data_IF_488490763335
#
_entry.id   IF_488490763335
#
_cell.length_a   1.000
_cell.length_b   1.000
_cell.length_c   1.000
_cell.angle_alpha   90.00
_cell.angle_beta   90.00
_cell.angle_gamma   90.00
#
_symmetry.space_group_name_H-M   'P 1'
#
loop_
_entity.id
_entity.type
_entity.pdbx_description
1 polymer ?
#
# COMPACT_ATOMS: atom_id res chain seq x y z
N UNK A 1 -9.54 -15.47 13.39
CA UNK A 1 -10.51 -15.20 12.39
C UNK A 1 -9.77 -14.19 11.46
N UNK A 2 -9.33 -15.04 10.64
CA UNK A 2 -8.54 -14.44 9.25
C UNK A 2 -9.39 -15.04 8.14
N UNK A 3 -9.10 -14.11 6.93
CA UNK A 3 -9.67 -14.64 5.92
C UNK A 3 -11.17 -14.46 5.67
N UNK A 4 -11.83 -13.76 6.43
CA UNK A 4 -13.41 -13.77 6.45
C UNK A 4 -13.62 -12.32 5.47
N UNK A 5 -12.61 -11.34 5.34
CA UNK A 5 -13.31 -10.79 4.44
C UNK A 5 -12.89 -10.80 2.89
N UNK A 6 -12.75 -12.29 2.38
CA UNK A 6 -12.64 -12.28 1.09
C UNK A 6 -13.58 -13.60 0.66
N UNK A 7 -14.68 -14.47 1.70
CA UNK A 7 -15.32 -15.73 2.05
C UNK A 7 -16.30 -15.61 0.97
N UNK A 8 -16.49 -14.69 0.18
CA UNK A 8 -17.32 -14.53 -1.43
C UNK A 8 -17.02 -13.67 -2.27
N UNK A 9 -15.89 -12.98 -2.00
CA UNK A 9 -15.22 -12.36 -3.63
C UNK A 9 -14.50 -13.33 -3.84
N UNK A 10 -13.86 -14.41 -3.52
CA UNK A 10 -12.50 -15.49 -3.84
C UNK A 10 -12.89 -16.74 -3.28
N UNK A 11 -12.33 -17.72 -4.17
CA UNK A 11 -12.13 -19.22 -3.56
C UNK A 11 -11.14 -19.22 -2.80
N UNK A 12 -11.61 -20.31 -1.41
CA UNK A 12 -10.64 -20.49 -0.36
C UNK A 12 -8.87 -20.65 -0.75
N UNK A 13 -9.08 -21.57 -2.09
CA UNK A 13 -7.53 -21.81 -2.89
C UNK A 13 -7.12 -20.72 -2.70
N UNK A 14 -7.67 -19.82 -3.25
CA UNK A 14 -6.65 -18.33 -4.26
C UNK A 14 -6.38 -17.62 -2.55
N UNK A 15 -7.44 -17.58 -1.78
CA UNK A 15 -6.98 -16.75 -0.03
C UNK A 15 -6.13 -17.81 0.70
N UNK A 16 -5.67 -18.60 0.88
CA UNK A 16 -4.77 -19.68 0.97
C UNK A 16 -3.62 -19.43 0.36
N UNK A 17 -3.82 -18.96 -0.92
CA UNK A 17 -2.37 -18.85 -1.68
C UNK A 17 -1.50 -17.08 -1.29
N UNK A 18 -2.38 -16.71 -0.68
CA UNK A 18 -2.14 -14.91 -0.26
C UNK A 18 -0.88 -14.93 0.97
N UNK A 19 -0.88 -16.49 1.69
CA UNK A 19 0.49 -16.40 2.51
C UNK A 19 1.81 -16.38 1.92
N UNK A 20 1.58 -17.04 0.79
CA UNK A 20 3.03 -17.26 -0.11
C UNK A 20 3.78 -15.77 -0.37
N UNK A 21 3.09 -14.75 -0.53
CA UNK A 21 3.46 -12.84 -0.53
C UNK A 21 3.69 -12.21 0.13
N UNK A 22 4.46 -11.62 -0.29
CA UNK A 22 5.35 -10.57 0.02
C UNK A 22 5.05 -9.09 -0.05
N UNK A 23 4.62 -8.34 1.07
CA UNK A 23 4.37 -6.31 0.56
C UNK A 23 4.90 -5.77 1.66
N UNK A 24 5.94 -4.59 0.76
CA UNK A 24 6.63 -3.06 1.49
C UNK A 24 4.98 -2.51 1.40
N UNK A 25 5.01 -2.29 3.09
CA UNK A 25 4.09 -0.93 3.05
C UNK A 25 4.97 0.19 4.03
N UNK A 26 4.86 1.87 3.12
CA UNK A 26 5.35 2.39 3.46
C UNK A 26 4.71 3.83 3.72
N UNK A 27 4.65 4.07 5.35
CA UNK A 27 3.47 4.58 5.68
C UNK A 27 2.32 5.02 6.18
N UNK A 28 1.73 3.29 6.15
CA UNK A 28 0.36 3.53 6.42
C UNK A 28 -0.26 2.10 7.14
N UNK A 29 -0.51 2.34 8.05
CA UNK A 29 -1.16 1.70 9.04
C UNK A 29 -2.27 0.88 8.65
N UNK A 30 -2.87 1.61 8.15
CA UNK A 30 -4.47 1.15 8.28
C UNK A 30 -4.28 -0.17 6.69
N UNK A 31 -3.27 0.50 5.79
CA UNK A 31 -3.19 -0.79 4.93
C UNK A 31 -2.65 -2.18 5.56
N UNK A 32 -1.11 -1.96 5.94
CA UNK A 32 -0.79 -2.84 7.15
C UNK A 32 -1.67 -3.48 7.63
N UNK A 33 -2.99 -3.08 8.39
CA UNK A 33 -3.94 -3.67 9.03
C UNK A 33 -4.68 -4.58 8.34
N UNK A 34 -5.32 -4.14 7.02
CA UNK A 34 -6.01 -5.02 6.61
C UNK A 34 -5.56 -5.95 5.98
N UNK A 35 -4.30 -5.79 4.97
CA UNK A 35 -3.60 -6.96 4.36
C UNK A 35 -2.73 -7.84 5.11
N UNK A 36 -2.09 -7.63 6.61
CA UNK A 36 -2.68 -8.63 7.54
C UNK A 36 -3.62 -9.65 7.85
N UNK A 37 -4.57 -8.84 8.15
CA UNK A 37 -6.13 -9.37 8.22
C UNK A 37 -6.35 -10.07 7.18
N UNK A 38 -5.89 -9.98 5.87
CA UNK A 38 -6.28 -10.83 4.81
C UNK A 38 -5.00 -12.18 4.50
N UNK A 39 -4.33 -12.25 5.10
CA UNK A 39 -3.82 -13.37 5.12
C UNK A 39 -2.23 -13.27 4.61
N UNK A 40 -2.05 -12.01 4.21
CA UNK A 40 -0.54 -11.93 3.79
C UNK A 40 0.59 -12.47 4.43
N UNK A 41 1.38 -13.16 3.38
CA UNK A 41 2.28 -14.19 4.51
C UNK A 41 3.57 -13.29 5.13
N UNK A 42 4.09 -12.09 4.14
CA UNK A 42 5.17 -11.65 4.96
C UNK A 42 4.86 -9.90 4.77
N UNK A 43 4.73 -8.79 5.81
CA UNK A 43 4.50 -7.86 5.46
C UNK A 43 6.23 -7.02 5.77
N UNK A 44 6.93 -6.35 4.93
CA UNK A 44 7.82 -5.31 5.51
C UNK A 44 7.02 -4.14 5.66
N UNK A 45 7.13 -3.48 6.79
CA UNK A 45 6.47 -2.09 7.49
C UNK A 45 7.40 -1.49 8.09
N UNK A 46 7.63 -0.34 6.78
CA UNK A 46 8.52 1.22 6.79
C UNK A 46 8.13 2.04 6.89
N UNK A 47 8.29 2.43 8.08
CA UNK A 47 8.02 4.20 8.87
C UNK A 47 8.90 5.12 9.50
N UNK A 48 8.58 6.41 9.86
CA UNK A 48 9.29 7.20 10.72
C UNK A 48 8.33 7.62 11.90
N UNK A 49 7.67 8.25 12.00
CA UNK A 49 7.82 8.89 13.28
C UNK A 49 5.65 9.27 12.60
N UNK A 50 5.32 8.54 14.12
CA UNK A 50 4.08 9.44 13.60
C UNK A 50 3.52 10.50 13.90
N UNK A 51 3.08 11.43 13.01
CA UNK A 51 2.76 13.34 12.89
C UNK A 51 1.24 13.45 13.58
N UNK A 52 0.81 14.32 14.06
CA UNK A 52 -0.39 14.68 14.13
C UNK A 52 -1.06 14.66 13.27
N UNK A 53 -1.29 14.73 12.27
CA UNK A 53 -1.54 14.47 10.67
C UNK A 53 -2.14 13.36 10.35
N UNK A 54 -1.15 12.08 10.50
CA UNK A 54 -1.03 10.80 10.69
C UNK A 54 -2.09 9.88 11.57
N UNK A 55 -2.10 10.56 12.98
CA UNK A 55 -3.39 10.04 13.36
C UNK A 55 -4.72 10.87 13.52
N UNK A 56 -5.23 12.04 12.60
CA UNK A 56 -6.09 12.22 12.28
C UNK A 56 -6.64 11.79 11.23
N UNK A 57 -5.82 11.51 10.07
CA UNK A 57 -6.07 10.68 8.46
C UNK A 57 -6.33 9.24 9.15
N UNK A 58 -5.48 8.61 9.51
CA UNK A 58 -5.74 7.07 9.59
C UNK A 58 -5.85 6.59 11.04
N UNK A 59 -7.61 6.10 11.01
CA UNK A 59 -8.61 5.31 12.10
C UNK A 59 -7.63 4.14 12.75
N UNK A 60 -6.44 3.38 12.39
CA UNK A 60 -6.39 2.78 13.14
C UNK A 60 -4.94 2.99 13.60
N UNK A 61 -4.77 4.05 14.12
CA UNK A 61 -3.80 4.92 15.08
C UNK A 61 -4.08 5.20 16.20
N UNK A 62 -3.96 4.73 17.42
CA UNK A 62 -4.07 5.56 18.28
C UNK A 62 -3.68 6.98 18.41
N UNK A 63 -4.71 7.96 19.49
CA UNK A 63 -3.94 9.39 19.19
C UNK A 63 -3.18 9.66 20.18
N UNK A 64 -2.99 9.02 21.39
CA UNK A 64 -1.95 8.97 22.06
C UNK A 64 -0.26 8.29 21.86
N UNK A 65 -0.19 7.77 20.11
CA UNK A 65 0.77 7.56 19.78
C UNK A 65 1.55 8.55 18.75
N UNK A 66 0.82 10.00 18.84
CA UNK A 66 1.41 10.72 18.33
C UNK A 66 3.08 11.31 18.49
N UNK A 67 3.99 11.28 18.16
CA UNK A 67 5.63 11.85 17.93
C UNK A 67 6.25 10.49 18.61
N UNK A 68 5.35 9.37 18.25
CA UNK A 68 6.32 8.21 18.95
C UNK A 68 6.66 7.33 17.22
N UNK A 69 7.93 6.32 17.79
CA UNK A 69 8.42 6.13 15.94
C UNK A 69 6.63 4.87 15.67
N UNK A 70 6.62 4.99 14.04
CA UNK A 70 5.75 3.93 13.92
C UNK A 70 6.17 2.44 13.95
N UNK A 71 5.75 1.36 14.62
CA UNK A 71 6.24 0.26 14.83
C UNK A 71 4.70 -0.17 14.98
N UNK A 72 4.95 -1.48 13.85
CA UNK A 72 3.51 -2.28 14.47
C UNK A 72 4.49 -4.09 14.27
N UNK A 73 3.44 -4.77 15.63
CA UNK A 73 3.58 -5.93 15.65
C UNK A 73 2.76 -7.05 15.05
N UNK A 74 3.24 -8.05 14.75
CA UNK A 74 2.23 -8.96 14.54
C UNK A 74 1.12 -9.20 15.91
N UNK A 75 0.00 -9.92 15.39
CA UNK A 75 -1.32 -9.65 16.70
C UNK A 75 -1.44 -11.38 16.27
N UNK A 76 -0.67 -12.11 15.44
CA UNK A 76 -0.58 -13.85 15.27
C UNK A 76 0.64 -13.96 14.90
N UNK A 77 0.44 -15.51 15.11
CA UNK A 77 1.95 -16.14 14.33
C UNK A 77 1.40 -16.24 12.73
N UNK A 78 0.72 -16.11 12.10
CA UNK A 78 0.26 -16.99 10.55
C UNK A 78 1.05 -16.03 9.84
N UNK A 79 1.36 -14.78 10.03
CA UNK A 79 1.90 -13.81 9.10
C UNK A 79 3.33 -13.48 9.83
N UNK A 80 4.51 -13.42 8.95
CA UNK A 80 5.77 -12.63 9.31
C UNK A 80 5.39 -11.11 9.27
N UNK A 81 5.43 -10.61 10.23
CA UNK A 81 5.92 -8.73 9.98
C UNK A 81 6.71 -8.48 10.77
N UNK A 82 7.65 -7.54 9.88
CA UNK A 82 8.86 -7.08 10.18
C UNK A 82 8.35 -5.31 9.99
N UNK A 83 9.17 -4.89 11.39
CA UNK A 83 9.08 -3.13 10.91
C UNK A 83 10.64 -2.43 10.90
N UNK A 84 10.61 -1.46 10.13
CA UNK A 84 12.02 -0.76 9.95
C UNK A 84 11.58 0.44 9.85
N UNK A 85 12.70 1.24 10.54
CA UNK A 85 12.68 2.99 10.74
C UNK A 85 12.87 3.11 9.00
N UNK A 86 12.01 4.30 8.77
CA UNK A 86 12.27 4.88 6.94
C UNK A 86 13.50 5.32 7.05
N UNK A 87 14.51 4.33 6.03
CA UNK A 87 16.15 3.99 6.00
C UNK A 87 16.63 5.89 5.31
N UNK A 88 17.46 6.61 5.67
CA UNK A 88 17.96 8.18 4.99
C UNK A 88 18.49 7.67 3.94
N UNK A 89 19.03 6.59 3.52
CA UNK A 89 19.54 5.83 2.52
C UNK A 89 18.64 5.08 1.30
N UNK A 90 18.82 5.59 -0.03
CA UNK A 90 17.86 5.08 -0.88
C UNK A 90 18.88 3.57 -1.39
N UNK A 91 19.97 3.63 -0.78
CA UNK A 91 20.50 2.28 -1.21
C UNK A 91 19.87 1.10 0.00
N UNK A 92 19.95 1.84 1.53
CA UNK A 92 19.53 0.37 2.36
C UNK A 92 17.60 0.84 2.01
N UNK A 93 17.24 1.10 1.74
CA UNK A 93 15.61 1.36 1.49
C UNK A 93 15.33 0.31 -0.26
N UNK A 94 16.11 0.04 -0.78
CA UNK A 94 16.58 -0.96 -1.89
C UNK A 94 16.82 -1.77 -1.47
N UNK A 95 17.69 -2.45 0.00
CA UNK A 95 18.04 -3.77 0.14
C UNK A 95 16.58 -3.67 1.48
N UNK A 96 16.51 -3.32 1.73
CA UNK A 96 14.49 -3.65 2.46
C UNK A 96 13.60 -3.98 1.56
N UNK A 97 13.33 -3.32 0.54
CA UNK A 97 12.19 -3.51 -0.86
C UNK A 97 12.68 -5.16 -1.50
N UNK A 98 13.88 -5.09 -1.33
CA UNK A 98 14.39 -6.09 -2.12
C UNK A 98 13.40 -7.81 -2.32
N UNK A 99 12.94 -8.51 -2.79
CA UNK A 99 12.69 -9.59 -3.23
C UNK A 99 10.49 -9.33 -2.11
N UNK A 100 10.41 -8.23 -2.42
CA UNK A 100 9.33 -7.96 -2.21
C UNK A 100 8.00 -7.97 -3.18
N UNK A 101 6.68 -8.67 -3.35
CA UNK A 101 5.93 -9.10 -4.47
C UNK A 101 5.51 -8.32 -4.34
N UNK A 102 5.15 -7.02 -4.29
CA UNK A 102 4.60 -5.66 -4.41
C UNK A 102 4.85 -4.50 -3.14
N UNK A 103 4.91 -3.16 -3.66
CA UNK A 103 5.52 -2.47 -2.65
C UNK A 103 4.25 -0.91 -2.92
N UNK A 104 3.41 -0.36 -1.12
CA UNK A 104 2.46 0.64 -1.35
C UNK A 104 3.10 1.49 -0.51
N UNK A 105 3.36 2.99 -1.11
CA UNK A 105 3.68 3.95 -0.27
C UNK A 105 3.00 5.20 -0.21
N UNK A 106 2.74 5.30 1.37
CA UNK A 106 1.72 7.11 1.40
C UNK A 106 2.55 7.80 1.94
N UNK A 107 3.98 7.74 2.17
CA UNK A 107 4.49 8.85 2.51
C UNK A 107 5.86 8.22 1.70
N UNK A 108 6.58 9.70 1.41
CA UNK A 108 7.80 8.96 0.21
C UNK A 108 7.28 8.81 -1.19
N UNK A 109 6.41 9.18 -1.44
CA UNK A 109 5.84 8.35 -2.85
C UNK A 109 6.72 8.24 -3.99
N UNK A 110 7.58 9.80 -4.02
CA UNK A 110 8.18 9.77 -5.26
C UNK A 110 9.45 8.82 -5.42
N UNK A 111 10.00 8.69 -4.15
CA UNK A 111 11.13 7.60 -3.71
C UNK A 111 10.91 6.70 -3.90
N UNK A 112 10.33 6.35 -3.40
CA UNK A 112 9.63 4.80 -3.27
C UNK A 112 9.58 4.14 -4.65
N UNK A 113 8.62 5.19 -5.11
CA UNK A 113 8.31 4.28 -6.97
C UNK A 113 9.46 4.50 -7.76
N UNK A 114 10.58 5.44 -7.27
CA UNK A 114 12.13 4.76 -7.90
C UNK A 114 12.86 4.04 -7.67
N UNK A 115 12.62 3.63 -6.29
CA UNK A 115 13.16 2.23 -5.90
C UNK A 115 12.71 0.68 -6.19
N UNK A 116 11.48 1.35 -6.40
CA UNK A 116 10.43 0.08 -6.63
C UNK A 116 10.48 -0.44 -8.39
N UNK A 117 11.10 1.10 -8.75
CA UNK A 117 10.73 0.52 -10.46
C UNK A 117 12.46 -0.20 -10.03
N UNK A 118 13.79 0.07 -9.80
CA UNK A 118 14.66 -0.20 -9.63
C UNK A 118 14.99 -2.00 -9.21
N UNK A 119 14.18 -2.26 -8.38
CA UNK A 119 13.87 -3.86 -7.75
C UNK A 119 13.01 -4.49 -8.45
N UNK A 120 12.34 -3.74 -9.24
CA UNK A 120 11.50 -4.63 -10.65
C UNK A 120 10.18 -4.74 -9.74
N UNK A 121 9.53 -4.44 -8.83
CA UNK A 121 8.22 -4.48 -8.01
C UNK A 121 7.03 -4.02 -8.61
N UNK A 122 6.64 -4.50 -8.32
CA UNK A 122 4.57 -3.05 -8.93
C UNK A 122 4.64 -2.58 -7.19
N UNK A 123 4.40 -0.87 -8.09
CA UNK A 123 4.03 0.07 -6.89
C UNK A 123 2.49 0.53 -6.81
N UNK A 124 2.26 0.97 -6.12
CA UNK A 124 0.64 1.55 -5.82
C UNK A 124 1.25 2.85 -5.00
N UNK A 125 1.01 3.90 -5.67
CA UNK A 125 1.22 5.58 -4.43
C UNK A 125 -0.05 5.36 -3.84
N UNK A 126 -0.10 6.41 -3.27
CA UNK A 126 -1.18 7.12 -2.35
C UNK A 126 -2.35 7.76 -3.22
N UNK A 127 -2.84 6.60 -4.24
CA UNK A 127 -3.87 6.72 -5.07
C UNK A 127 -4.39 5.35 -5.53
N UNK A 128 -5.83 5.15 -5.97
CA UNK A 128 -6.19 3.58 -6.63
C UNK A 128 -5.37 3.45 -7.93
N UNK A 129 -4.61 2.84 -7.91
CA UNK A 129 -3.22 2.50 -9.16
C UNK A 129 -2.73 1.34 -8.70
N UNK A 130 -1.66 0.81 -9.95
CA UNK A 130 -0.83 -0.20 -10.22
C UNK A 130 -0.12 0.37 -11.20
N UNK A 131 1.52 1.05 -10.73
CA UNK A 131 2.61 0.74 -11.69
C UNK A 131 2.96 -0.73 -11.71
N UNK A 132 3.02 -0.99 -12.91
CA UNK A 132 3.77 -2.78 -13.22
C UNK A 132 5.17 -1.81 -13.91
N UNK A 133 6.24 -3.15 -13.38
CA UNK A 133 7.76 -2.41 -14.14
C UNK A 133 7.66 -2.60 -15.37
N UNK A 134 7.58 -3.17 -15.93
CA UNK A 134 6.74 -2.99 -17.55
C UNK A 134 5.80 -2.12 -18.15
N UNK A 135 4.92 -1.28 -17.64
CA UNK A 135 4.13 -0.52 -17.76
C UNK A 135 4.68 1.02 -18.00
N UNK A 136 3.61 2.13 -17.70
CA UNK A 136 4.10 3.30 -17.53
C UNK A 136 4.68 3.85 -16.36
N UNK A 137 5.77 4.46 -16.24
CA UNK A 137 6.39 5.01 -15.07
C UNK A 137 6.28 6.33 -14.41
N UNK A 138 6.37 5.75 -13.02
CA UNK A 138 5.67 6.58 -12.61
C UNK A 138 5.80 8.17 -12.31
N UNK A 139 7.34 8.32 -12.59
CA UNK A 139 8.20 9.61 -13.12
C UNK A 139 7.60 10.47 -14.26
N UNK A 140 6.92 9.53 -15.52
CA UNK A 140 6.34 9.78 -16.88
C UNK A 140 5.09 10.61 -16.83
N UNK A 141 4.17 10.58 -15.72
CA UNK A 141 2.91 10.93 -15.41
C UNK A 141 2.80 12.22 -14.55
N UNK A 142 1.94 13.32 -14.88
CA UNK A 142 1.43 14.21 -13.95
C UNK A 142 0.77 13.68 -12.65
N UNK A 143 1.36 13.23 -11.79
CA UNK A 143 0.87 13.03 -10.27
C UNK A 143 -0.30 13.97 -9.64
N UNK A 144 -1.20 13.43 -9.59
CA UNK A 144 -2.52 14.48 -9.46
C UNK A 144 -2.37 14.60 -7.92
N UNK A 145 -2.44 15.98 -7.35
CA UNK A 145 -2.78 16.73 -5.93
C UNK A 145 -3.94 15.78 -5.59
N UNK A 146 -3.49 15.15 -3.77
CA UNK A 146 -4.62 14.38 -3.52
C UNK A 146 -4.72 15.12 -2.34
N UNK A 147 -5.67 15.69 -2.21
CA UNK A 147 -6.25 16.12 -0.39
C UNK A 147 -6.88 14.77 0.21
N UNK A 148 -6.33 14.64 1.26
CA UNK A 148 -6.94 13.56 1.72
C UNK A 148 -7.30 13.90 3.43
N UNK A 149 -8.67 13.39 3.55
CA UNK A 149 -9.54 13.94 4.56
C UNK A 149 -9.83 11.93 5.33
N UNK A 150 -9.63 11.65 6.81
CA UNK A 150 -9.86 10.40 6.79
C UNK A 150 -10.96 9.60 6.74
N UNK A 151 -11.89 10.10 6.00
CA UNK A 151 -12.74 8.98 4.95
C UNK A 151 -12.51 8.88 3.73
N UNK A 152 -12.06 9.67 3.15
CA UNK A 152 -11.42 9.34 1.91
C UNK A 152 -9.97 8.61 1.57
N UNK A 153 -8.83 8.98 3.06
CA UNK A 153 -8.07 7.83 3.21
C UNK A 153 -8.57 6.65 3.12
N UNK A 154 -9.53 6.25 4.37
CA UNK A 154 -9.96 4.95 4.53
C UNK A 154 -10.59 4.24 3.34
N UNK A 155 -11.44 4.97 2.78
CA UNK A 155 -11.97 4.10 1.31
C UNK A 155 -10.92 4.15 0.35
N UNK A 156 -9.76 4.93 0.36
CA UNK A 156 -8.51 4.42 -1.01
C UNK A 156 -8.00 3.34 0.09
N UNK A 157 -7.26 3.48 1.16
CA UNK A 157 -7.02 2.23 1.69
C UNK A 157 -7.49 0.63 1.29
N UNK A 158 -8.55 0.81 1.76
CA UNK A 158 -9.79 -0.74 1.53
C UNK A 158 -9.32 -0.86 0.08
N UNK A 159 -9.73 0.30 -0.72
CA UNK A 159 -9.87 0.04 -2.60
C UNK A 159 -8.26 -1.19 -2.93
N UNK A 160 -7.44 0.13 -2.51
CA UNK A 160 -5.71 -0.77 -3.11
C UNK A 160 -5.50 -1.68 -2.86
N UNK A 161 -5.99 -2.24 -1.07
CA UNK A 161 -5.71 -3.47 -0.49
C UNK A 161 -6.81 -4.80 -1.64
N UNK A 162 -8.18 -4.28 -2.04
CA UNK A 162 -8.26 -4.72 -3.26
C UNK A 162 -8.05 -5.08 -4.57
N UNK A 163 -7.20 -4.21 -4.32
CA UNK A 163 -6.23 -4.36 -5.93
C UNK A 163 -5.04 -5.27 -5.45
N UNK A 164 -4.49 -5.13 -4.47
CA UNK A 164 -3.37 -5.71 -3.91
C UNK A 164 -3.44 -7.30 -3.87
N UNK A 165 -5.24 -7.79 -3.62
CA UNK A 165 -5.33 -8.91 -3.49
C UNK A 165 -6.01 -9.90 -4.97
N UNK A 166 -6.66 -8.78 -6.27
CA UNK A 166 -6.77 -9.06 -7.19
C UNK A 166 -5.52 -9.55 -8.22
N UNK A 167 -4.36 -8.72 -8.03
CA UNK A 167 -3.30 -8.63 -8.39
C UNK A 167 -2.29 -10.20 -8.02
N UNK A 168 -2.54 -10.77 -7.01
CA UNK A 168 -1.95 -12.27 -6.12
C UNK A 168 -3.33 -12.88 -6.39
N UNK A 169 -4.09 -12.97 -6.84
CA UNK A 169 -5.52 -13.69 -7.37
C UNK A 169 -4.90 -13.72 -8.83
N UNK A 170 -4.27 -12.99 -9.30
CA UNK A 170 -4.24 -13.39 -10.97
C UNK A 170 -5.58 -12.94 -11.74
N UNK A 171 -6.52 -12.00 -10.74
CA UNK A 171 -6.99 -10.68 -11.73
C UNK A 171 -7.11 -10.10 -11.59
N UNK A 172 -7.41 -8.98 -12.76
CA UNK A 172 -6.83 -7.76 -13.43
C UNK A 172 -7.31 -7.02 -12.45
N UNK A 173 -5.82 -5.81 -12.23
CA UNK A 173 -5.96 -5.03 -11.07
C UNK A 173 -6.28 -3.58 -12.05
N UNK A 174 -6.70 -2.64 -11.34
CA UNK A 174 -5.98 -1.14 -11.90
C UNK A 174 -5.07 -1.04 -12.18
N UNK A 175 -4.53 -0.61 -13.60
CA UNK A 175 -3.41 0.00 -13.65
C UNK A 175 -2.98 1.06 -14.06
N UNK A 176 -2.13 2.04 -14.45
CA UNK A 176 -1.74 3.03 -14.66
C UNK A 176 -1.54 2.87 -16.25
N UNK A 177 -1.80 3.71 -16.91
CA UNK A 177 -2.22 5.48 -16.31
C UNK A 177 -3.98 5.44 -16.15
N UNK A 178 -4.42 4.49 -15.37
CA UNK A 178 -5.89 4.17 -15.41
C UNK A 178 -5.87 4.46 -13.51
N UNK A 179 -6.58 5.29 -12.77
CA UNK A 179 -6.85 5.17 -11.56
C UNK A 179 -7.83 5.58 -11.31
N UNK A 180 -8.07 5.34 -9.57
CA UNK A 180 -9.48 6.06 -9.12
C UNK A 180 -8.58 6.95 -7.66
N UNK A 181 -9.44 8.17 -7.56
CA UNK A 181 -9.23 9.13 -6.46
C UNK A 181 -10.60 9.09 -6.07
N UNK A 182 -10.65 9.42 -4.52
CA UNK A 182 -11.98 9.30 -3.95
C UNK A 182 -11.55 10.66 -3.15
N UNK A 183 -12.81 11.11 -3.33
CA UNK A 183 -13.03 12.24 -2.78
C UNK A 183 -14.59 12.54 -2.44
N UNK A 184 -14.28 12.62 -0.78
CA UNK A 184 -15.57 12.71 0.19
C UNK A 184 -16.81 13.31 -0.25
N UNK A 185 -16.47 14.26 -1.01
CA UNK A 185 -17.96 15.26 -1.77
C UNK A 185 -18.49 14.54 -3.04
N UNK A 186 -17.57 13.47 -4.08
CA UNK A 186 -17.83 13.59 -5.21
C UNK A 186 -17.99 11.84 -5.41
N UNK A 187 -17.21 11.26 -4.42
CA UNK A 187 -17.56 9.47 -4.21
C UNK A 187 -15.77 9.27 -5.10
N UNK A 188 -15.77 8.22 -5.77
CA UNK A 188 -14.95 7.52 -6.17
C UNK A 188 -15.02 8.10 -7.49
N UNK A 189 -14.23 8.70 -8.36
CA UNK A 189 -13.61 9.19 -9.58
C UNK A 189 -12.37 8.33 -10.28
N UNK A 190 -13.14 7.59 -11.02
CA UNK A 190 -11.85 7.46 -12.73
C UNK A 190 -11.16 8.21 -13.16
N UNK A 191 -9.78 7.95 -13.27
CA UNK A 191 -9.24 9.03 -13.59
C UNK A 191 -7.94 8.58 -15.09
N UNK A 192 -7.19 9.25 -15.93
CA UNK A 192 -6.45 8.95 -16.35
C UNK A 192 -5.15 9.97 -15.97
N UNK A 193 -3.93 9.40 -15.72
CA UNK A 193 -2.99 9.83 -15.50
C UNK A 193 -2.39 10.56 -16.64
N UNK A 194 -2.07 11.64 -16.88
CA UNK A 194 -1.37 12.68 -18.38
C UNK A 194 -0.33 12.26 -18.17
N UNK A 195 0.59 11.31 -19.72
CA UNK A 195 1.58 11.60 -19.41
C UNK A 195 2.61 12.52 -20.07
N UNK A 196 3.89 13.05 -19.37
CA UNK A 196 5.01 13.76 -19.93
C UNK A 196 4.90 13.87 -21.32
N UNK A 197 4.79 13.35 -21.49
CA UNK A 197 5.78 13.48 -23.17
C UNK A 197 5.71 14.88 -24.16
#
# INVERSE_FOLDING_TARGET
MKHFFWKNLMDEKKIDQMKNFSVGVIGSRLIFEILWRSGVGCIKYISDYITNFDVILDCSINPLEANNYDIVHPKSDDSCVISYLYPESKNELKSLLKGVDLVIAHKNVAQVAEVAEEVGCPFIPDIVTIFLPEGVRFREVIYPKVERDPISYTITCGLQALEVIRIFAGMKPITAPEALIVDPREGVKKIWLKTTV
#
